data_IF_281004678867
#
_entry.id   IF_281004678867
#
_cell.length_a   1.000
_cell.length_b   1.000
_cell.length_c   1.000
_cell.angle_alpha   90.00
_cell.angle_beta   90.00
_cell.angle_gamma   90.00
#
_symmetry.space_group_name_H-M   'P 1'
#
loop_
_entity.id
_entity.type
_entity.pdbx_description
1 polymer ?
#
# COMPACT_ATOMS: atom_id res chain seq x y z
N UNK A 1 18.60 -12.71 51.31
CA UNK A 1 17.48 -12.54 50.26
C UNK A 1 17.90 -11.92 48.69
N UNK A 2 19.15 -11.24 48.97
CA UNK A 2 19.36 -10.60 47.42
C UNK A 2 20.09 -11.24 46.52
N UNK A 3 20.56 -12.48 46.54
CA UNK A 3 21.07 -13.42 45.02
C UNK A 3 19.99 -13.78 44.51
N UNK A 4 18.99 -13.97 44.48
CA UNK A 4 17.70 -14.56 43.66
C UNK A 4 17.13 -13.37 42.75
N UNK A 5 17.11 -12.06 43.20
CA UNK A 5 16.36 -11.02 42.51
C UNK A 5 16.84 -11.04 41.24
N UNK A 6 18.56 -10.65 41.46
CA UNK A 6 19.29 -10.70 40.25
C UNK A 6 19.18 -11.50 38.93
N UNK A 7 18.64 -13.00 39.36
CA UNK A 7 18.62 -13.99 38.54
C UNK A 7 17.05 -14.06 37.92
N UNK A 8 16.33 -13.14 38.32
CA UNK A 8 15.20 -12.78 37.69
C UNK A 8 15.22 -12.18 36.90
N UNK A 9 16.01 -10.77 37.48
CA UNK A 9 16.00 -9.22 36.35
C UNK A 9 17.25 -9.61 35.36
N UNK A 10 17.94 -10.31 35.18
CA UNK A 10 18.83 -11.42 34.18
C UNK A 10 17.96 -11.63 32.54
N UNK A 11 16.65 -12.30 33.23
CA UNK A 11 15.85 -13.24 32.74
C UNK A 11 15.32 -12.15 31.11
N UNK A 12 14.79 -11.14 31.16
CA UNK A 12 14.13 -10.09 30.88
C UNK A 12 14.70 -9.19 29.63
N UNK A 13 16.54 -9.50 29.51
CA UNK A 13 16.73 -8.42 28.26
C UNK A 13 17.67 -10.01 27.37
N UNK A 14 17.78 -10.97 27.09
CA UNK A 14 17.93 -11.70 26.06
C UNK A 14 16.93 -12.32 25.74
N UNK A 15 16.25 -11.69 24.85
CA UNK A 15 15.32 -12.46 23.43
C UNK A 15 16.54 -12.70 22.94
N UNK A 16 17.16 -13.91 22.84
CA UNK A 16 18.05 -15.10 21.86
C UNK A 16 17.55 -14.96 20.73
N UNK A 17 18.59 -13.87 19.93
CA UNK A 17 17.96 -13.68 18.31
C UNK A 17 18.11 -15.24 17.86
N UNK A 18 17.04 -15.43 17.19
CA UNK A 18 16.61 -16.42 16.55
C UNK A 18 17.39 -16.87 15.22
N UNK A 19 18.16 -18.11 15.46
CA UNK A 19 19.12 -18.36 14.02
C UNK A 19 18.31 -18.34 12.84
N UNK A 20 18.65 -18.04 11.76
CA UNK A 20 17.33 -17.65 10.40
C UNK A 20 17.17 -18.72 9.85
N UNK A 21 17.15 -20.12 10.81
CA UNK A 21 16.76 -21.12 10.43
C UNK A 21 15.66 -21.51 11.56
N UNK A 22 15.42 -20.87 12.45
CA UNK A 22 14.53 -21.40 13.88
C UNK A 22 13.46 -20.50 13.51
N UNK A 23 12.43 -21.33 14.52
CA UNK A 23 11.07 -19.85 14.53
C UNK A 23 10.48 -20.25 15.76
N UNK A 24 9.91 -19.47 16.39
CA UNK A 24 8.26 -19.86 17.51
C UNK A 24 7.36 -20.73 16.67
N UNK A 25 7.08 -21.28 17.14
CA UNK A 25 5.78 -22.71 16.51
C UNK A 25 4.81 -22.23 17.33
N UNK A 26 3.17 -21.96 16.49
CA UNK A 26 1.84 -21.64 17.10
C UNK A 26 1.48 -22.25 18.87
N UNK A 27 2.50 -23.43 19.33
CA UNK A 27 2.57 -23.23 20.51
C UNK A 27 2.99 -22.54 21.65
N UNK A 28 4.52 -21.55 21.17
CA UNK A 28 4.98 -20.90 21.57
C UNK A 28 6.83 -21.56 22.07
N UNK A 29 6.93 -22.58 21.26
CA UNK A 29 7.93 -23.65 21.44
C UNK A 29 9.18 -23.05 20.48
N UNK A 30 10.45 -23.16 20.33
CA UNK A 30 11.34 -22.86 19.64
C UNK A 30 11.43 -24.71 18.67
N UNK A 31 11.48 -23.94 17.63
CA UNK A 31 11.27 -25.32 16.19
C UNK A 31 12.03 -24.81 15.19
N UNK A 32 12.56 -25.78 14.18
CA UNK A 32 13.60 -24.94 12.94
C UNK A 32 12.93 -25.70 11.69
N UNK A 33 13.04 -25.23 10.55
CA UNK A 33 12.75 -25.18 9.45
C UNK A 33 13.31 -26.71 8.40
N UNK A 34 13.90 -27.14 9.48
CA UNK A 34 14.24 -28.94 8.66
C UNK A 34 13.15 -29.28 9.30
N UNK A 35 12.69 -29.31 10.88
CA UNK A 35 11.16 -29.70 10.91
C UNK A 35 10.28 -30.12 10.05
N UNK A 36 9.87 -29.40 8.90
CA UNK A 36 8.90 -29.07 8.07
C UNK A 36 9.24 -30.88 7.21
N UNK A 37 10.16 -31.51 7.82
CA UNK A 37 10.59 -33.07 6.97
C UNK A 37 10.20 -34.26 8.10
N UNK A 38 9.54 -33.64 9.17
CA UNK A 38 9.41 -34.70 10.22
C UNK A 38 8.34 -34.60 10.95
N UNK A 39 7.50 -35.46 10.91
CA UNK A 39 6.34 -35.85 12.03
C UNK A 39 5.52 -34.82 11.46
N UNK A 40 4.42 -35.25 10.00
CA UNK A 40 3.44 -34.88 10.06
C UNK A 40 1.55 -35.36 10.17
N UNK A 41 1.36 -36.09 11.29
CA UNK A 41 0.09 -36.91 11.39
C UNK A 41 -0.87 -36.54 10.67
N UNK A 42 -1.21 -35.35 10.35
CA UNK A 42 -2.05 -34.75 9.96
C UNK A 42 -1.94 -34.64 8.50
N UNK A 43 -0.89 -34.42 7.77
CA UNK A 43 -0.43 -34.39 6.44
C UNK A 43 -0.24 -35.72 6.05
N UNK A 44 -0.09 -37.08 6.54
CA UNK A 44 0.22 -38.36 6.48
C UNK A 44 -1.89 -38.43 6.54
N UNK A 45 -2.20 -38.47 7.36
CA UNK A 45 -4.09 -38.80 7.10
C UNK A 45 -4.82 -38.05 6.17
N UNK A 46 -4.19 -37.09 5.72
CA UNK A 46 -4.65 -36.05 4.62
C UNK A 46 -4.39 -36.59 3.26
N UNK A 47 -3.32 -37.46 3.11
CA UNK A 47 -2.63 -37.84 2.46
C UNK A 47 -3.36 -39.59 2.00
N UNK A 48 -3.10 -40.41 3.18
CA UNK A 48 -4.08 -41.71 3.34
C UNK A 48 -5.29 -41.91 3.07
N UNK A 49 -6.30 -40.51 3.41
CA UNK A 49 -7.74 -40.32 2.99
C UNK A 49 -7.47 -40.05 1.57
N UNK A 50 -6.64 -39.42 0.86
CA UNK A 50 -7.07 -39.37 -0.70
C UNK A 50 -6.42 -40.48 -1.50
N UNK A 51 -5.78 -41.35 -0.90
CA UNK A 51 -5.13 -42.61 -1.74
C UNK A 51 -5.97 -43.34 -1.51
N UNK A 52 -7.14 -43.50 -0.49
CA UNK A 52 -8.33 -44.33 -0.09
C UNK A 52 -9.76 -43.63 -1.00
N UNK A 53 -9.22 -42.75 -1.65
CA UNK A 53 -10.44 -41.73 -2.47
C UNK A 53 -11.77 -41.95 -1.29
N UNK A 54 -11.43 -41.52 -0.02
CA UNK A 54 -12.80 -40.81 1.06
C UNK A 54 -12.74 -39.47 0.74
N UNK A 55 -13.79 -39.22 0.78
CA UNK A 55 -14.81 -37.26 0.97
C UNK A 55 -13.94 -36.54 1.99
N UNK A 56 -13.24 -35.74 1.76
CA UNK A 56 -12.28 -34.70 2.33
C UNK A 56 -13.82 -34.04 2.89
N UNK A 57 -13.36 -33.46 4.43
CA UNK A 57 -14.30 -32.21 5.03
C UNK A 57 -13.33 -31.33 4.48
N UNK A 58 -14.63 -30.22 4.01
CA UNK A 58 -13.64 -28.83 4.02
C UNK A 58 -12.84 -28.22 5.07
N UNK A 59 -13.27 -28.96 6.56
CA UNK A 59 -12.51 -28.26 7.66
C UNK A 59 -11.11 -28.62 7.36
N UNK A 60 -11.20 -30.07 7.10
CA UNK A 60 -9.39 -30.86 7.57
C UNK A 60 -8.90 -30.09 5.76
N UNK A 61 -9.14 -29.95 5.20
CA UNK A 61 -8.32 -29.39 4.09
C UNK A 61 -7.74 -27.94 4.69
N UNK A 62 -8.83 -27.23 5.46
CA UNK A 62 -8.01 -25.98 6.14
C UNK A 62 -7.24 -26.34 6.77
N UNK A 63 -7.24 -27.11 7.97
CA UNK A 63 -6.26 -27.93 9.02
C UNK A 63 -4.67 -27.97 7.87
N UNK A 64 -4.73 -28.69 7.01
CA UNK A 64 -3.91 -29.02 6.05
C UNK A 64 -2.97 -27.55 5.83
N UNK A 65 -4.18 -26.87 5.27
CA UNK A 65 -3.53 -25.81 4.31
C UNK A 65 -3.05 -25.12 5.74
N UNK A 66 -3.63 -24.71 7.12
CA UNK A 66 -2.89 -23.77 7.69
C UNK A 66 -1.50 -25.06 8.66
N UNK A 67 -1.40 -26.39 8.77
CA UNK A 67 -0.24 -26.83 9.11
C UNK A 67 1.03 -27.11 8.22
N UNK A 68 0.74 -26.71 6.71
CA UNK A 68 1.60 -26.38 5.33
C UNK A 68 2.05 -25.05 5.35
N UNK A 69 1.17 -24.35 5.46
CA UNK A 69 1.23 -22.77 5.75
C UNK A 69 2.27 -22.71 6.90
N UNK A 70 2.03 -23.67 8.33
CA UNK A 70 2.96 -22.94 9.61
C UNK A 70 4.24 -23.53 9.13
N UNK A 71 4.57 -24.82 8.56
CA UNK A 71 5.89 -25.50 8.22
C UNK A 71 6.23 -24.66 6.81
N UNK A 72 6.33 -23.97 6.04
CA UNK A 72 6.84 -23.39 5.21
C UNK A 72 7.39 -22.05 5.47
N UNK A 73 8.27 -22.34 6.15
CA UNK A 73 8.88 -20.64 6.18
C UNK A 73 10.66 -20.60 5.80
N UNK A 74 10.94 -19.46 4.93
CA UNK A 74 12.10 -18.82 4.23
C UNK A 74 13.21 -18.39 5.55
N UNK A 75 14.25 -18.79 5.53
CA UNK A 75 15.41 -18.57 6.19
C UNK A 75 15.27 -16.76 6.20
N UNK A 76 15.52 -16.37 7.13
CA UNK A 76 15.79 -14.63 7.08
C UNK A 76 17.17 -14.14 7.85
N UNK A 77 17.79 -13.42 7.55
CA UNK A 77 18.89 -13.21 7.76
C UNK A 77 19.34 -12.27 9.28
N UNK A 78 18.04 -11.71 9.34
CA UNK A 78 18.09 -10.70 10.64
C UNK A 78 17.08 -10.41 11.21
N UNK A 79 16.56 -12.03 11.47
CA UNK A 79 15.03 -12.60 12.25
C UNK A 79 14.84 -13.60 12.54
N UNK A 80 15.00 -14.73 12.76
CA UNK A 80 14.82 -15.52 12.00
C UNK A 80 13.88 -16.52 10.89
N UNK A 81 13.23 -17.25 10.84
CA UNK A 81 12.86 -18.26 9.78
C UNK A 81 11.06 -17.38 9.67
N UNK A 82 11.02 -16.94 8.38
CA UNK A 82 9.75 -16.36 8.44
C UNK A 82 8.25 -17.09 7.86
N UNK A 83 7.36 -16.98 8.17
CA UNK A 83 6.33 -17.88 7.84
C UNK A 83 6.15 -17.22 6.15
N UNK A 84 6.22 -18.28 5.50
CA UNK A 84 5.32 -17.95 3.97
C UNK A 84 4.15 -17.75 3.52
N UNK A 85 3.60 -17.21 3.39
CA UNK A 85 2.07 -17.22 3.39
C UNK A 85 1.96 -17.89 1.94
N UNK A 86 1.08 -19.09 1.82
CA UNK A 86 0.99 -19.86 0.75
C UNK A 86 0.33 -19.38 -0.09
N UNK A 87 -0.80 -18.15 0.16
CA UNK A 87 -0.92 -17.57 -1.27
C UNK A 87 -0.07 -16.85 -1.67
N UNK A 88 1.35 -16.97 -1.70
CA UNK A 88 2.34 -16.25 -2.42
C UNK A 88 2.86 -16.95 -3.33
N UNK A 89 2.70 -18.80 -3.21
CA UNK A 89 2.97 -19.48 -4.27
C UNK A 89 2.39 -20.05 -5.38
N UNK A 90 0.71 -19.47 -5.45
CA UNK A 90 0.30 -19.88 -6.85
C UNK A 90 0.70 -18.63 -8.12
N UNK A 91 1.20 -17.78 -7.13
CA UNK A 91 1.47 -16.69 -8.85
C UNK A 91 2.38 -17.21 -9.01
N UNK A 92 3.72 -17.31 -8.37
CA UNK A 92 5.21 -17.66 -8.66
C UNK A 92 5.23 -18.50 -9.63
N UNK A 93 4.10 -19.90 -9.47
CA UNK A 93 4.57 -20.67 -10.53
C UNK A 93 3.70 -20.77 -11.46
N UNK A 94 2.10 -20.32 -11.04
CA UNK A 94 1.38 -20.53 -12.28
C UNK A 94 1.42 -19.23 -13.38
N UNK A 95 1.88 -18.31 -12.91
CA UNK A 95 1.95 -17.02 -13.64
C UNK A 95 3.09 -17.42 -15.13
N UNK A 96 4.32 -17.74 -14.61
CA UNK A 96 4.97 -18.12 -15.49
C UNK A 96 4.82 -19.40 -16.68
N UNK A 97 4.12 -20.08 -16.15
CA UNK A 97 4.09 -21.70 -16.67
C UNK A 97 2.52 -21.32 -17.70
N UNK A 98 1.83 -20.19 -17.54
CA UNK A 98 0.86 -19.79 -18.15
C UNK A 98 1.06 -18.55 -19.29
N UNK A 99 2.28 -18.46 -18.72
CA UNK A 99 2.89 -17.49 -20.28
C UNK A 99 3.36 -18.50 -21.22
N UNK A 100 4.02 -18.99 -20.74
CA UNK A 100 4.62 -19.97 -21.81
C UNK A 100 4.06 -21.03 -22.11
N UNK A 101 2.87 -21.48 -21.80
CA UNK A 101 1.81 -22.10 -22.46
C UNK A 101 1.25 -21.50 -23.54
N UNK A 102 0.91 -19.96 -23.02
CA UNK A 102 0.27 -18.89 -24.26
C UNK A 102 1.16 -19.08 -24.66
N UNK A 103 2.58 -19.22 -25.33
CA UNK A 103 3.48 -19.04 -25.81
C UNK A 103 3.98 -19.89 -27.17
N UNK A 104 3.64 -20.83 -26.89
CA UNK A 104 3.85 -22.34 -28.11
C UNK A 104 2.17 -21.88 -28.84
N UNK A 105 1.31 -21.09 -29.05
CA UNK A 105 0.39 -20.80 -30.03
C UNK A 105 -0.52 -19.56 -29.93
N UNK A 106 -0.61 -19.21 -31.20
CA UNK A 106 -1.59 -17.97 -30.73
C UNK A 106 -2.82 -18.24 -30.28
N UNK A 107 -3.53 -19.24 -30.89
CA UNK A 107 -5.16 -19.20 -29.96
C UNK A 107 -5.07 -19.94 -28.81
N UNK A 108 -3.61 -20.75 -28.03
CA UNK A 108 -3.79 -21.29 -27.05
C UNK A 108 -3.15 -19.71 -26.06
N UNK A 109 -2.34 -18.87 -26.49
CA UNK A 109 -2.20 -17.58 -25.90
C UNK A 109 -3.60 -16.72 -26.19
N UNK A 110 -4.31 -16.76 -26.87
CA UNK A 110 -5.64 -16.25 -26.92
C UNK A 110 -6.53 -16.45 -25.85
N UNK A 111 -6.65 -18.34 -25.61
CA UNK A 111 -7.73 -18.42 -24.52
C UNK A 111 -6.85 -18.70 -23.27
N UNK A 112 -5.38 -19.05 -23.30
CA UNK A 112 -5.13 -18.87 -21.94
C UNK A 112 -5.05 -17.18 -20.97
N UNK A 113 -4.88 -15.84 -22.27
CA UNK A 113 -4.87 -14.63 -21.39
C UNK A 113 -6.18 -14.03 -21.37
N UNK A 114 -6.91 -14.57 -22.25
CA UNK A 114 -8.57 -14.82 -21.87
C UNK A 114 -8.99 -15.05 -20.34
N UNK A 115 -8.81 -16.08 -20.03
CA UNK A 115 -9.42 -16.82 -18.76
C UNK A 115 -8.25 -16.76 -17.89
N UNK A 116 -7.08 -15.71 -18.05
CA UNK A 116 -6.38 -15.70 -16.50
C UNK A 116 -7.35 -14.62 -15.79
N UNK A 117 -7.65 -13.31 -16.60
CA UNK A 117 -8.22 -12.43 -15.72
C UNK A 117 -9.32 -13.08 -14.51
N UNK A 118 -10.41 -13.81 -15.53
CA UNK A 118 -11.47 -14.93 -14.95
C UNK A 118 -10.94 -15.86 -13.76
N UNK A 119 -9.81 -16.53 -13.88
CA UNK A 119 -9.37 -17.14 -13.06
C UNK A 119 -8.72 -16.25 -11.26
N UNK A 120 -8.30 -15.43 -12.08
CA UNK A 120 -7.66 -14.22 -10.60
C UNK A 120 -8.84 -13.61 -10.34
N UNK A 121 -10.15 -13.33 -10.97
CA UNK A 121 -11.61 -12.97 -10.24
C UNK A 121 -11.82 -14.08 -9.20
N UNK A 122 -12.09 -15.58 -10.11
CA UNK A 122 -12.61 -16.60 -9.45
C UNK A 122 -12.10 -16.89 -8.15
N UNK A 123 -10.35 -16.82 -7.31
CA UNK A 123 -9.77 -17.25 -6.86
C UNK A 123 -9.72 -15.83 -5.85
N UNK A 124 -9.88 -14.52 -6.08
CA UNK A 124 -10.61 -13.66 -5.61
C UNK A 124 -11.77 -14.01 -4.52
N UNK A 125 -12.38 -14.44 -5.18
CA UNK A 125 -14.07 -14.23 -4.43
C UNK A 125 -14.09 -15.30 -3.78
N UNK A 126 -13.07 -16.42 -4.25
CA UNK A 126 -13.08 -17.93 -3.35
C UNK A 126 -11.94 -17.51 -1.77
N UNK A 127 -11.12 -16.55 -1.93
CA UNK A 127 -10.24 -16.24 -1.01
C UNK A 127 -11.13 -15.12 0.09
N UNK A 128 -11.56 -14.01 -0.72
CA UNK A 128 -12.20 -12.78 0.19
C UNK A 128 -13.51 -13.08 0.69
N UNK A 129 -14.26 -14.27 0.09
CA UNK A 129 -15.39 -14.63 1.21
C UNK A 129 -14.73 -15.08 2.69
N UNK A 130 -13.41 -15.66 2.54
CA UNK A 130 -13.01 -15.41 4.11
C UNK A 130 -12.51 -14.37 4.69
N UNK A 131 -12.88 -13.67 4.55
CA UNK A 131 -12.70 -11.90 4.70
C UNK A 131 -11.52 -11.67 5.26
N UNK A 132 -10.19 -12.64 4.99
CA UNK A 132 -8.87 -12.09 5.46
C UNK A 132 -7.98 -11.89 4.37
N UNK A 133 -6.61 -10.51 4.97
CA UNK A 133 -5.62 -10.14 4.18
C UNK A 133 -5.03 -11.59 3.26
N UNK A 134 -5.08 -10.95 2.32
CA UNK A 134 -4.06 -12.11 1.72
C UNK A 134 -2.97 -11.16 0.31
N UNK A 135 -2.07 -12.18 0.27
CA UNK A 135 -0.50 -11.41 0.02
C UNK A 135 -0.67 -11.92 -1.79
N UNK A 136 -1.83 -12.96 -1.81
CA UNK A 136 -1.80 -13.40 -3.24
C UNK A 136 -1.55 -11.65 -4.38
N UNK A 137 -2.63 -10.61 -4.15
CA UNK A 137 -2.74 -10.25 -5.43
C UNK A 137 -1.27 -8.99 -5.55
N UNK A 138 -0.81 -8.66 -4.24
CA UNK A 138 0.18 -7.98 -4.05
C UNK A 138 1.49 -8.97 -4.93
N UNK A 139 1.75 -10.05 -4.26
CA UNK A 139 2.42 -11.47 -4.56
C UNK A 139 2.68 -10.82 -6.49
N UNK A 140 1.89 -11.67 -6.79
CA UNK A 140 1.21 -11.72 -8.51
C UNK A 140 1.86 -9.83 -8.84
N UNK A 141 1.59 -8.77 -8.57
CA UNK A 141 1.82 -7.62 -9.09
C UNK A 141 2.97 -7.71 -9.51
N UNK A 142 3.73 -7.63 -8.22
CA UNK A 142 5.10 -7.98 -7.78
C UNK A 142 6.45 -8.58 -8.66
N UNK A 143 5.94 -9.85 -8.73
CA UNK A 143 6.40 -10.86 -9.32
C UNK A 143 6.30 -10.82 -10.94
N UNK A 144 4.91 -10.70 -11.17
CA UNK A 144 4.72 -9.76 -12.81
C UNK A 144 5.75 -8.40 -13.06
N UNK A 145 5.46 -8.02 -12.60
CA UNK A 145 6.56 -6.62 -12.80
C UNK A 145 8.20 -7.39 -12.67
N UNK A 146 9.03 -8.01 -11.65
CA UNK A 146 10.19 -8.34 -11.57
C UNK A 146 10.12 -9.32 -13.29
N UNK A 147 9.09 -10.44 -13.42
CA UNK A 147 9.33 -11.48 -14.44
C UNK A 147 9.31 -10.46 -16.01
N UNK A 148 8.33 -9.66 -16.16
CA UNK A 148 8.61 -9.02 -16.91
C UNK A 148 9.82 -8.25 -17.02
N UNK A 149 10.59 -7.56 -16.44
CA UNK A 149 11.78 -6.84 -16.68
C UNK A 149 12.59 -7.74 -16.57
N UNK A 150 12.40 -9.12 -16.31
CA UNK A 150 13.78 -9.97 -16.60
C UNK A 150 13.75 -10.62 -17.56
N UNK A 151 12.11 -11.00 -18.46
CA UNK A 151 12.58 -11.10 -19.68
C UNK A 151 12.93 -9.83 -20.48
N UNK A 152 12.80 -9.00 -20.28
CA UNK A 152 13.09 -7.38 -20.64
C UNK A 152 14.62 -7.49 -21.18
N UNK A 153 15.33 -7.71 -19.70
CA UNK A 153 16.99 -8.19 -19.60
C UNK A 153 17.47 -9.00 -20.20
N UNK A 154 16.73 -10.26 -20.42
CA UNK A 154 17.55 -11.71 -20.97
C UNK A 154 17.32 -12.25 -22.57
N UNK A 155 15.79 -11.45 -23.16
CA UNK A 155 15.77 -12.05 -24.24
C UNK A 155 15.24 -10.51 -25.13
N UNK A 156 15.55 -9.53 -24.61
CA UNK A 156 15.04 -8.49 -25.66
C UNK A 156 16.49 -7.61 -25.96
N UNK A 157 17.11 -6.66 -24.50
CA UNK A 157 17.96 -6.32 -24.18
C UNK A 157 19.17 -6.90 -25.28
N UNK A 158 19.74 -7.77 -24.90
CA UNK A 158 21.02 -8.68 -25.87
C UNK A 158 20.54 -8.81 -27.35
N UNK A 159 19.34 -8.63 -28.02
CA UNK A 159 19.13 -8.19 -29.72
C UNK A 159 19.91 -7.10 -29.73
N UNK A 160 20.24 -6.05 -29.38
CA UNK A 160 20.73 -5.04 -29.68
C UNK A 160 19.73 -3.85 -30.02
N UNK A 161 18.62 -4.04 -30.45
CA UNK A 161 17.67 -3.11 -30.59
C UNK A 161 17.16 -1.87 -29.81
N UNK A 162 17.56 -2.34 -28.39
CA UNK A 162 17.38 -1.07 -27.17
C UNK A 162 18.72 -0.88 -26.73
N UNK A 163 18.74 0.83 -26.45
CA UNK A 163 20.16 1.27 -26.25
C UNK A 163 20.13 1.66 -24.92
N UNK A 164 21.18 1.81 -24.04
CA UNK A 164 21.45 1.89 -22.48
C UNK A 164 20.19 2.83 -22.46
N UNK A 165 20.31 3.71 -22.82
CA UNK A 165 19.71 5.06 -22.17
C UNK A 165 18.29 4.79 -22.20
N UNK A 166 17.68 3.53 -23.33
CA UNK A 166 16.11 2.87 -23.17
C UNK A 166 15.96 2.06 -21.93
N UNK A 167 17.00 1.29 -21.64
CA UNK A 167 17.33 0.31 -20.78
C UNK A 167 16.90 1.03 -19.40
N UNK A 168 18.21 2.62 -19.20
CA UNK A 168 18.24 3.10 -18.14
C UNK A 168 16.67 3.61 -17.62
N UNK A 169 16.29 4.22 -18.62
CA UNK A 169 14.58 4.81 -18.76
C UNK A 169 13.69 3.20 -17.81
N UNK A 170 13.75 2.29 -19.33
CA UNK A 170 12.68 1.43 -18.39
C UNK A 170 13.00 0.95 -16.60
N UNK A 171 14.52 1.01 -16.07
CA UNK A 171 14.72 0.46 -15.12
C UNK A 171 14.55 1.74 -13.52
N UNK A 172 14.64 2.61 -14.45
CA UNK A 172 14.59 3.46 -13.59
C UNK A 172 12.91 3.63 -13.57
N UNK A 173 12.27 3.79 -14.42
CA UNK A 173 10.61 3.60 -14.03
C UNK A 173 9.78 2.07 -13.37
N UNK A 174 10.58 1.41 -13.69
CA UNK A 174 10.25 0.52 -12.63
C UNK A 174 10.96 0.38 -11.05
N UNK A 175 11.84 1.06 -10.91
CA UNK A 175 12.30 1.30 -9.37
C UNK A 175 11.09 2.43 -8.42
N UNK A 176 11.72 3.49 -9.68
CA UNK A 176 10.60 4.56 -9.07
C UNK A 176 8.82 4.09 -8.91
N UNK A 177 8.49 2.86 -9.67
CA UNK A 177 7.14 2.19 -9.42
C UNK A 177 6.49 1.46 -7.87
N UNK A 178 8.39 0.56 -7.85
CA UNK A 178 8.24 -0.33 -6.86
C UNK A 178 8.27 1.07 -5.35
N UNK A 179 8.93 1.47 -5.88
CA UNK A 179 9.56 2.84 -4.67
C UNK A 179 8.19 3.72 -3.93
N UNK A 180 7.43 4.09 -4.79
CA UNK A 180 6.07 4.46 -4.84
C UNK A 180 5.01 3.97 -4.27
N UNK A 181 4.91 2.28 -5.11
CA UNK A 181 4.09 1.94 -4.19
C UNK A 181 4.17 1.03 -2.81
N UNK A 182 5.55 1.02 -2.68
CA UNK A 182 5.51 1.24 -1.20
C UNK A 182 5.51 1.97 -0.01
N UNK A 183 5.21 3.39 -0.69
CA UNK A 183 5.03 4.58 0.01
C UNK A 183 3.67 4.47 -0.20
N UNK A 184 2.86 3.91 -0.91
CA UNK A 184 1.32 3.77 -1.25
C UNK A 184 0.67 2.92 -0.14
N UNK A 185 1.80 1.59 0.19
CA UNK A 185 1.10 1.02 1.33
C UNK A 185 1.16 1.72 2.67
N UNK A 186 2.83 2.61 2.63
CA UNK A 186 2.93 2.85 4.16
C UNK A 186 1.28 3.86 4.59
N UNK A 187 1.05 3.67 5.90
CA UNK A 187 0.35 4.46 6.85
C UNK A 187 -0.94 5.29 5.84
N UNK A 188 -1.90 4.65 5.73
CA UNK A 188 -3.24 4.95 4.92
C UNK A 188 -3.77 6.15 5.58
N UNK A 189 -3.28 6.89 6.90
CA UNK A 189 -4.13 8.17 8.17
C UNK A 189 -4.72 6.75 9.02
N UNK A 190 -4.30 6.11 9.53
CA UNK A 190 -5.15 5.26 11.20
C UNK A 190 -5.75 6.62 11.83
N UNK A 191 -6.61 6.41 12.17
CA UNK A 191 -7.44 7.28 13.37
C UNK A 191 -6.54 6.46 14.74
N UNK A 192 -6.35 7.18 15.71
CA UNK A 192 -5.75 6.60 16.98
C UNK A 192 -6.44 7.41 17.65
N UNK A 193 -6.66 6.44 18.74
CA UNK A 193 -7.30 6.99 20.41
C UNK A 193 -6.38 7.94 21.00
N UNK A 194 -6.84 9.28 20.93
CA UNK A 194 -5.84 10.25 22.12
C UNK A 194 -5.85 9.24 23.51
N UNK A 195 -4.95 8.53 23.74
CA UNK A 195 -5.47 7.82 25.49
C UNK A 195 -5.15 9.35 26.81
N UNK A 196 -4.59 10.48 26.18
CA UNK A 196 -4.20 11.57 26.82
C UNK A 196 -5.78 11.91 27.06
N UNK A 197 -6.82 12.21 25.77
CA UNK A 197 -8.17 12.63 26.04
C UNK A 197 -8.67 12.13 26.68
N UNK A 198 -8.77 11.20 27.56
CA UNK A 198 -9.61 10.34 28.79
C UNK A 198 -8.77 10.81 29.89
N UNK A 199 -7.79 11.35 30.12
CA UNK A 199 -7.55 12.35 31.24
C UNK A 199 -7.79 13.85 31.31
N UNK A 200 -8.31 14.51 30.22
CA UNK A 200 -8.62 15.83 30.62
C UNK A 200 -10.24 15.43 30.85
N UNK A 201 -10.48 16.16 31.83
CA UNK A 201 -11.82 16.30 32.96
C UNK A 201 -12.32 17.04 31.74
N UNK A 202 -13.76 16.60 31.60
CA UNK A 202 -15.24 17.47 31.47
C UNK A 202 -15.33 18.17 31.97
N UNK A 203 -14.51 19.91 32.55
CA UNK A 203 -14.84 20.70 33.87
C UNK A 203 -16.17 21.00 32.80
N UNK A 204 -17.37 20.95 33.13
CA UNK A 204 -18.17 21.80 33.10
C UNK A 204 -17.92 23.44 34.00
N UNK A 205 -17.98 24.13 33.02
CA UNK A 205 -18.02 25.79 33.94
C UNK A 205 -19.27 26.03 34.25
N UNK A 206 -20.55 25.49 35.31
CA UNK A 206 -21.32 25.83 35.84
C UNK A 206 -21.12 27.36 36.69
N UNK A 207 -21.78 28.30 36.01
CA UNK A 207 -21.75 29.80 36.75
C UNK A 207 -22.32 29.33 38.09
N UNK A 208 -21.85 30.10 38.91
CA UNK A 208 -22.14 30.35 40.38
C UNK A 208 -23.43 30.83 40.40
N UNK A 209 -24.37 29.95 41.36
CA UNK A 209 -25.61 30.61 42.27
C UNK A 209 -25.32 30.67 43.84
N UNK A 210 -25.27 31.94 43.76
CA UNK A 210 -25.18 32.39 45.13
C UNK A 210 -26.60 31.51 45.96
N UNK A 211 -26.04 31.12 46.98
CA UNK A 211 -26.87 31.00 48.36
C UNK A 211 -26.32 29.92 49.67
N UNK A 212 -25.94 30.75 50.66
CA UNK A 212 -25.97 30.28 51.98
C UNK A 212 -26.39 28.76 52.03
N UNK A 213 -25.63 27.80 52.91
CA UNK A 213 -26.46 27.79 54.70
C UNK A 213 -24.92 26.38 55.12
N UNK A 214 -24.51 26.75 56.55
CA UNK A 214 -23.69 26.04 57.00
C UNK A 214 -24.34 24.32 57.67
N UNK A 215 -23.61 23.64 57.55
CA UNK A 215 -23.32 22.75 58.59
C UNK A 215 -24.32 21.36 59.06
N UNK A 216 -24.34 20.40 58.57
CA UNK A 216 -23.49 19.39 59.00
C UNK A 216 -23.84 17.85 59.05
N UNK A 217 -22.91 16.98 59.36
CA UNK A 217 -22.62 15.09 59.47
C UNK A 217 -23.76 14.77 58.60
N UNK A 218 -23.19 13.32 58.14
CA UNK A 218 -23.08 12.08 58.34
C UNK A 218 -22.82 11.16 57.40
N UNK A 219 -22.20 10.32 57.30
CA UNK A 219 -21.25 8.70 56.97
C UNK A 219 -22.18 8.24 56.63
N UNK A 220 -21.99 7.51 55.38
CA UNK A 220 -22.65 6.02 55.10
C UNK A 220 -22.31 5.89 53.97
N UNK A 221 -21.04 4.71 53.78
CA UNK A 221 -20.62 3.68 52.49
C UNK A 221 -21.90 2.69 51.91
N UNK A 222 -22.19 2.66 50.57
CA UNK A 222 -22.72 1.74 50.62
C UNK A 222 -21.93 1.45 48.71
N UNK A 223 -21.46 0.23 48.59
CA UNK A 223 -21.19 -0.35 47.35
C UNK A 223 -22.87 -0.18 46.33
N UNK A 224 -21.50 -0.57 44.94
CA UNK A 224 -22.30 -1.01 43.44
C UNK A 224 -23.94 -1.80 43.59
N UNK A 225 -24.14 -1.67 43.05
CA UNK A 225 -25.19 -2.47 42.21
C UNK A 225 -26.58 -1.97 40.83
N UNK A 226 -25.94 -2.91 39.85
CA UNK A 226 -26.98 -2.14 38.99
C UNK A 226 -28.30 -1.84 38.57
N UNK A 227 -29.11 -0.78 38.28
CA UNK A 227 -30.25 -1.26 37.33
C UNK A 227 -31.57 -0.03 38.44
N UNK A 228 -31.57 1.01 38.03
CA UNK A 228 -32.92 1.30 37.96
C UNK A 228 -33.34 2.51 36.53
N UNK A 229 -34.30 2.41 36.15
CA UNK A 229 -34.79 3.07 35.33
C UNK A 229 -35.91 3.88 35.65
N UNK A 230 -35.57 5.05 35.52
CA UNK A 230 -35.93 6.17 35.65
C UNK A 230 -36.50 7.08 34.86
N UNK A 231 -36.75 7.00 33.97
CA UNK A 231 -37.29 8.16 32.61
C UNK A 231 -37.11 9.68 32.76
N UNK A 232 -36.32 10.12 31.90
CA UNK A 232 -35.54 11.13 31.60
C UNK A 232 -36.64 11.90 30.38
N UNK A 233 -37.55 12.33 30.06
CA UNK A 233 -37.97 12.77 29.14
C UNK A 233 -37.02 13.50 27.98
N UNK A 234 -36.52 13.02 27.32
CA UNK A 234 -35.53 13.23 26.43
C UNK A 234 -35.56 14.80 25.41
N UNK A 235 -35.19 16.09 25.44
CA UNK A 235 -35.34 16.48 24.04
C UNK A 235 -34.94 16.51 23.22
N UNK A 236 -35.93 15.72 22.68
CA UNK A 236 -35.31 15.25 21.15
C UNK A 236 -34.49 16.05 20.04
N UNK A 237 -33.20 16.10 20.68
CA UNK A 237 -31.95 17.37 19.22
C UNK A 237 -31.74 16.23 18.76
N UNK A 238 -31.54 16.98 17.48
CA UNK A 238 -30.96 16.08 15.90
C UNK A 238 -29.28 15.67 16.25
N UNK A 239 -28.63 16.48 17.77
CA UNK A 239 -27.69 16.59 17.48
C UNK A 239 -26.99 14.76 18.52
N UNK A 240 -27.81 14.44 19.29
CA UNK A 240 -27.41 13.10 20.19
C UNK A 240 -27.92 11.88 19.23
N UNK A 241 -28.84 12.04 18.05
CA UNK A 241 -28.66 10.91 16.80
C UNK A 241 -27.56 10.41 16.07
N UNK A 242 -26.98 11.26 15.90
CA UNK A 242 -25.33 11.75 15.14
C UNK A 242 -24.17 11.00 15.46
N UNK A 243 -24.00 11.86 17.05
CA UNK A 243 -23.20 11.44 17.49
C UNK A 243 -22.87 9.71 17.99
N UNK A 244 -23.82 8.84 17.64
CA UNK A 244 -24.12 7.28 17.87
C UNK A 244 -23.73 6.58 16.44
N UNK A 245 -23.98 7.34 14.97
CA UNK A 245 -23.86 6.93 14.11
C UNK A 245 -21.64 6.89 13.81
N UNK A 246 -21.51 7.17 14.15
CA UNK A 246 -19.62 8.25 14.11
C UNK A 246 -19.13 7.10 14.94
N UNK A 247 -19.48 6.49 16.22
CA UNK A 247 -18.86 5.57 17.52
C UNK A 247 -18.30 4.69 16.40
N UNK A 248 -17.37 4.39 16.41
CA UNK A 248 -16.64 2.53 15.47
C UNK A 248 -16.36 2.29 17.34
N UNK A 249 -17.48 1.04 17.35
CA UNK A 249 -17.51 -0.20 18.34
C UNK A 249 -16.03 -1.40 18.54
N UNK A 250 -15.39 -1.06 17.42
CA UNK A 250 -14.63 -2.04 17.38
C UNK A 250 -12.81 -1.73 17.78
N UNK A 251 -12.97 -0.07 16.87
CA UNK A 251 -11.57 0.85 17.39
C UNK A 251 -11.80 1.73 18.60
N UNK A 252 -13.24 1.63 19.50
CA UNK A 252 -13.90 2.45 20.28
C UNK A 252 -13.20 3.86 20.03
N UNK A 253 -13.63 4.36 18.88
CA UNK A 253 -13.54 5.58 18.35
C UNK A 253 -14.33 6.44 17.99
N UNK A 254 -14.49 7.57 18.32
CA UNK A 254 -15.56 8.72 17.77
C UNK A 254 -14.95 8.63 16.15
N UNK A 255 -15.40 8.14 14.82
CA UNK A 255 -14.94 8.66 14.05
C UNK A 255 -14.69 10.36 13.20
N UNK A 256 -13.91 10.49 12.79
CA UNK A 256 -13.97 11.81 12.49
C UNK A 256 -14.48 11.77 11.36
N UNK A 257 -14.88 13.00 10.41
CA UNK A 257 -15.94 13.28 8.80
C UNK A 257 -14.97 12.32 7.75
N UNK A 258 -15.98 11.62 7.03
CA UNK A 258 -15.34 10.98 6.32
C UNK A 258 -14.38 9.94 6.33
N UNK A 259 -14.18 9.93 8.10
CA UNK A 259 -13.34 8.67 8.06
C UNK A 259 -13.83 7.22 8.15
N UNK A 260 -13.18 6.18 7.93
CA UNK A 260 -14.13 4.62 7.82
C UNK A 260 -13.06 3.49 8.75
N UNK A 261 -14.32 2.70 8.92
CA UNK A 261 -13.43 1.34 9.46
C UNK A 261 -13.34 0.25 8.23
N UNK A 262 -12.42 -0.07 8.34
CA UNK A 262 -11.98 -1.24 7.54
C UNK A 262 -12.10 -2.70 8.05
N UNK A 263 -13.10 -3.07 7.36
CA UNK A 263 -13.08 -4.59 8.20
C UNK A 263 -12.24 -5.65 7.78
N UNK A 264 -11.60 -5.39 6.98
CA UNK A 264 -10.27 -6.00 6.33
C UNK A 264 -8.79 -5.84 6.80
N UNK A 265 -8.43 -4.81 7.35
CA UNK A 265 -7.60 -4.36 8.22
C UNK A 265 -8.03 -3.82 9.70
N UNK A 266 -9.05 -3.88 10.40
CA UNK A 266 -9.60 -3.78 11.79
C UNK A 266 -9.62 -2.72 12.02
N UNK A 267 -9.07 -1.54 11.04
CA UNK A 267 -8.54 -0.12 11.78
C UNK A 267 -9.29 1.03 11.29
N UNK A 268 -9.60 1.86 11.99
CA UNK A 268 -10.50 3.19 11.11
C UNK A 268 -9.36 4.27 10.44
N UNK A 269 -9.40 4.23 9.32
CA UNK A 269 -9.19 5.28 8.28
C UNK A 269 -9.40 6.51 7.85
N UNK A 270 -8.24 7.46 8.26
CA UNK A 270 -8.94 8.97 7.65
C UNK A 270 -9.83 9.01 5.97
N UNK A 271 -10.34 9.91 5.89
CA UNK A 271 -11.01 9.67 4.58
C UNK A 271 -10.61 8.45 3.69
N UNK A 272 -11.63 7.25 4.31
CA UNK A 272 -11.16 6.28 3.44
C UNK A 272 -12.03 6.17 2.29
N UNK A 273 -10.72 5.72 1.22
CA UNK A 273 -11.53 5.53 0.05
C UNK A 273 -12.00 4.28 -0.34
N UNK A 274 -10.74 3.11 -0.35
CA UNK A 274 -10.73 1.94 -0.03
C UNK A 274 -10.19 0.79 0.73
N UNK A 275 -10.14 -0.43 0.48
CA UNK A 275 -9.07 -1.42 1.08
C UNK A 275 -8.69 -1.92 -0.39
N UNK A 276 -7.62 -2.15 -0.73
CA UNK A 276 -6.57 -1.96 -2.04
C UNK A 276 -6.18 -3.50 -2.15
N UNK A 277 -6.74 -4.44 -2.49
CA UNK A 277 -6.03 -5.82 -2.69
C UNK A 277 -4.90 -6.24 -3.45
N UNK A 278 -4.82 -4.71 -3.99
CA UNK A 278 -3.16 -5.03 -4.89
C UNK A 278 -2.28 -4.50 -4.18
N UNK A 279 -2.39 -4.00 -3.03
CA UNK A 279 -1.50 -3.06 -1.96
C UNK A 279 -1.61 -3.92 -0.84
N UNK A 280 -2.75 -4.82 -0.34
CA UNK A 280 -2.76 -5.21 0.51
C UNK A 280 -2.68 -4.07 1.90
N UNK A 281 -3.61 -3.34 1.52
CA UNK A 281 -3.22 -1.59 2.43
C UNK A 281 -4.90 -1.24 1.83
N UNK A 282 -5.63 -0.33 2.98
CA UNK A 282 -6.61 0.71 2.90
C UNK A 282 -5.68 1.76 2.08
N UNK A 283 -6.45 2.49 1.29
CA UNK A 283 -6.23 3.87 0.60
C UNK A 283 -6.98 4.88 1.32
N UNK A 284 -6.67 5.95 1.91
CA UNK A 284 -7.30 6.82 2.67
C UNK A 284 -6.27 8.12 2.52
N UNK A 285 -6.61 9.07 3.47
CA UNK A 285 -6.22 10.54 3.32
C UNK A 285 -4.19 10.75 3.02
N UNK A 286 -4.08 9.63 4.02
CA UNK A 286 -2.15 10.20 3.74
C UNK A 286 -1.73 9.65 2.52
N UNK A 287 -2.06 8.10 2.24
CA UNK A 287 -0.76 7.55 0.77
C UNK A 287 -1.89 7.74 -0.35
N UNK A 288 -3.31 8.10 -0.34
CA UNK A 288 -4.06 8.85 -1.58
C UNK A 288 -3.24 9.30 -2.78
N UNK A 289 -2.58 10.06 -2.34
CA UNK A 289 -1.29 10.31 -3.59
C UNK A 289 -0.71 9.74 -4.22
N UNK A 290 0.24 9.05 -3.05
CA UNK A 290 1.36 7.98 -3.55
C UNK A 290 0.57 6.73 -4.39
N UNK A 291 -0.45 6.26 -3.79
CA UNK A 291 -1.76 5.45 -4.89
C UNK A 291 -1.83 6.02 -6.11
N UNK A 292 -2.46 7.40 -6.52
CA UNK A 292 -2.41 7.82 -8.07
C UNK A 292 -1.23 8.01 -9.07
N UNK A 293 0.15 8.33 -8.07
CA UNK A 293 1.81 8.45 -8.50
C UNK A 293 1.94 6.98 -8.61
N UNK A 294 1.49 5.82 -8.37
CA UNK A 294 1.53 4.35 -8.56
C UNK A 294 1.16 3.94 -9.99
N UNK A 295 -0.10 4.51 -9.84
CA UNK A 295 -0.47 4.34 -11.47
C UNK A 295 -0.18 4.62 -12.50
N UNK A 296 0.12 6.22 -12.14
CA UNK A 296 0.57 6.89 -13.54
C UNK A 296 1.88 6.68 -13.81
N UNK A 297 2.75 6.11 -12.81
CA UNK A 297 4.60 5.69 -12.81
C UNK A 297 4.31 3.99 -13.47
N UNK A 298 3.57 3.15 -12.91
CA UNK A 298 3.75 2.14 -13.50
C UNK A 298 2.47 2.46 -15.15
N UNK A 299 1.76 2.84 -15.48
CA UNK A 299 1.38 3.11 -17.03
C UNK A 299 2.14 3.48 -17.79
N UNK A 300 2.80 4.81 -17.37
CA UNK A 300 3.93 4.87 -18.27
C UNK A 300 5.13 4.16 -18.64
N UNK A 301 5.89 4.04 -17.29
CA UNK A 301 6.56 2.34 -17.38
C UNK A 301 6.20 1.11 -18.11
N UNK A 302 5.06 1.00 -18.32
CA UNK A 302 4.72 -0.31 -19.10
C UNK A 302 4.48 0.05 -20.39
N UNK A 303 3.69 1.18 -20.85
CA UNK A 303 3.68 1.51 -22.09
C UNK A 303 4.80 1.86 -22.91
N UNK A 304 5.70 2.60 -22.17
CA UNK A 304 7.22 2.31 -22.72
C UNK A 304 8.06 0.81 -23.05
N UNK A 305 7.89 0.03 -21.69
CA UNK A 305 8.27 -0.77 -21.80
C UNK A 305 7.81 -1.68 -23.41
N UNK A 306 6.07 -1.53 -23.49
CA UNK A 306 4.90 -2.66 -24.50
C UNK A 306 5.74 -1.82 -26.02
N UNK A 307 5.84 -0.62 -26.00
CA UNK A 307 6.66 -0.11 -27.17
C UNK A 307 8.06 -0.84 -27.53
N UNK A 308 9.36 -0.13 -26.59
CA UNK A 308 9.96 -1.18 -26.59
C UNK A 308 10.20 -2.79 -27.21
N UNK A 309 9.41 -3.39 -26.83
CA UNK A 309 9.53 -4.95 -26.96
C UNK A 309 8.58 -4.77 -28.36
N UNK A 310 7.93 -4.24 -29.07
CA UNK A 310 7.24 -4.54 -30.02
C UNK A 310 8.16 -3.91 -31.17
N UNK A 311 8.93 -2.77 -30.85
CA UNK A 311 10.05 -2.38 -32.01
C UNK A 311 10.93 -3.27 -32.01
N UNK A 312 11.39 -4.47 -30.93
CA UNK A 312 12.48 -5.53 -31.34
C UNK A 312 12.01 -6.55 -32.19
N UNK A 313 10.44 -6.97 -31.73
CA UNK A 313 9.55 -8.26 -32.02
C UNK A 313 8.87 -8.03 -33.40
N UNK A 314 8.70 -6.89 -33.64
CA UNK A 314 7.93 -6.47 -34.82
C UNK A 314 8.63 -4.80 -35.49
N UNK A 315 10.07 -5.30 -36.17
CA UNK A 315 10.44 -3.78 -36.30
C UNK A 315 9.69 -3.47 -37.64
N UNK A 316 9.14 -4.32 -38.49
CA UNK A 316 8.11 -3.72 -39.76
C UNK A 316 7.28 -2.76 -39.43
N UNK A 317 6.54 -2.94 -38.82
CA UNK A 317 5.40 -2.53 -38.15
C UNK A 317 4.87 -1.39 -37.27
N UNK A 318 4.01 -0.36 -37.04
CA UNK A 318 3.37 0.36 -36.40
C UNK A 318 3.07 -0.11 -35.02
N UNK A 319 3.32 0.28 -33.90
CA UNK A 319 2.70 -0.09 -32.79
C UNK A 319 1.80 -0.70 -32.61
N UNK A 320 0.90 0.13 -32.99
CA UNK A 320 -0.37 -0.16 -32.99
C UNK A 320 -0.79 -1.69 -33.78
N UNK A 321 -0.27 -1.61 -34.84
CA UNK A 321 -0.31 -3.11 -36.14
C UNK A 321 0.25 -4.32 -35.03
N UNK A 322 1.44 -4.00 -34.82
CA UNK A 322 2.34 -4.86 -34.17
C UNK A 322 1.80 -5.40 -33.14
N UNK A 323 1.09 -4.56 -32.15
CA UNK A 323 0.16 -5.17 -30.94
C UNK A 323 -1.12 -6.22 -31.35
N UNK A 324 -1.20 -5.77 -32.56
CA UNK A 324 -2.67 -6.63 -32.98
C UNK A 324 -2.62 -7.87 -33.79
N UNK A 325 -1.26 -7.61 -34.57
CA UNK A 325 -0.50 -8.95 -35.51
C UNK A 325 0.46 -8.79 -35.56
N UNK A 326 1.60 -9.89 -36.02
CA UNK A 326 2.86 -9.67 -35.93
C UNK A 326 3.23 -11.31 -36.89
N UNK A 327 3.93 -11.19 -38.11
CA UNK A 327 3.75 -12.61 -39.32
C UNK A 327 5.06 -12.98 -38.34
N UNK A 328 4.84 -14.36 -37.94
CA UNK A 328 5.98 -15.18 -38.07
C UNK A 328 6.87 -15.19 -36.53
N UNK A 329 6.06 -14.10 -35.66
CA UNK A 329 6.53 -13.96 -34.35
C UNK A 329 6.34 -14.91 -33.52
N UNK A 330 5.62 -16.14 -34.03
CA UNK A 330 5.46 -17.33 -33.12
C UNK A 330 6.53 -18.38 -33.66
N UNK A 331 7.05 -18.04 -35.20
CA UNK A 331 8.25 -19.16 -35.90
C UNK A 331 9.46 -19.36 -34.71
N UNK A 332 9.70 -18.48 -33.63
CA UNK A 332 10.83 -19.04 -32.37
C UNK A 332 10.25 -18.07 -31.08
N UNK A 333 10.46 -19.20 -30.23
CA UNK A 333 9.74 -19.62 -29.13
C UNK A 333 10.09 -18.08 -27.73
N UNK A 334 11.29 -17.54 -27.87
CA UNK A 334 11.33 -17.03 -27.81
C UNK A 334 10.99 -14.95 -28.24
N UNK A 335 10.93 -14.92 -28.90
CA UNK A 335 9.63 -13.92 -29.64
C UNK A 335 8.56 -14.21 -29.20
N UNK A 336 7.92 -15.31 -29.47
CA UNK A 336 6.67 -15.98 -29.33
C UNK A 336 6.61 -15.70 -27.89
N UNK A 337 7.13 -15.79 -26.51
CA UNK A 337 7.35 -15.42 -25.55
C UNK A 337 6.99 -14.26 -25.08
N UNK A 338 8.14 -13.04 -25.67
CA UNK A 338 8.26 -12.22 -25.43
C UNK A 338 6.62 -11.34 -26.44
N UNK A 339 5.63 -11.42 -27.28
CA UNK A 339 5.01 -11.24 -27.65
C UNK A 339 3.52 -11.22 -26.60
N UNK A 340 4.16 -12.70 -26.62
CA UNK A 340 2.60 -13.36 -25.28
C UNK A 340 2.74 -12.35 -23.90
N UNK A 341 4.36 -11.67 -23.54
CA UNK A 341 4.04 -11.12 -22.43
C UNK A 341 3.47 -9.24 -22.98
N UNK A 342 3.86 -9.38 -23.93
CA UNK A 342 3.65 -7.65 -24.62
C UNK A 342 2.01 -7.65 -24.50
N UNK A 343 1.14 -8.56 -24.47
CA UNK A 343 -0.19 -8.84 -24.47
C UNK A 343 -0.52 -8.88 -23.40
N UNK A 344 -0.19 -9.84 -22.87
CA UNK A 344 -0.49 -9.58 -20.92
C UNK A 344 -0.08 -8.05 -20.09
N UNK A 345 0.80 -7.50 -20.54
CA UNK A 345 1.01 -6.21 -20.07
C UNK A 345 -0.09 -5.34 -20.68
N UNK A 346 -0.26 -5.31 -21.99
CA UNK A 346 -1.75 -4.86 -22.30
C UNK A 346 -2.63 -4.83 -21.53
N UNK A 347 -2.95 -5.54 -21.22
CA UNK A 347 -4.47 -6.07 -20.35
C UNK A 347 -4.29 -5.60 -18.96
N UNK A 348 -3.03 -5.97 -18.60
CA UNK A 348 -3.02 -5.54 -16.99
C UNK A 348 -3.29 -3.65 -17.05
N UNK A 349 -2.58 -3.26 -17.90
CA UNK A 349 -1.99 -1.73 -18.32
C UNK A 349 -3.67 -1.59 -18.53
N UNK A 350 -4.53 -1.85 -19.51
CA UNK A 350 -5.80 -1.07 -19.78
C UNK A 350 -6.64 -1.56 -17.70
N UNK A 351 -6.21 -2.44 -17.40
CA UNK A 351 -7.01 -2.76 -16.02
C UNK A 351 -6.60 -1.15 -15.16
N UNK A 352 -5.39 -0.70 -15.34
CA UNK A 352 -4.81 -0.14 -14.53
C UNK A 352 -4.96 1.62 -14.69
N UNK A 353 -5.62 1.77 -16.11
CA UNK A 353 -6.04 2.65 -16.71
C UNK A 353 -7.27 3.12 -16.54
N UNK A 354 -8.31 1.98 -16.65
CA UNK A 354 -9.57 2.12 -16.06
C UNK A 354 -9.65 2.67 -14.69
N UNK A 355 -8.75 1.94 -13.59
CA UNK A 355 -8.27 2.47 -12.27
C UNK A 355 -8.55 3.85 -11.72
N UNK A 356 -7.04 4.02 -12.88
CA UNK A 356 -6.81 5.24 -12.73
C UNK A 356 -7.99 6.68 -12.99
N UNK A 357 -8.38 6.15 -14.05
CA UNK A 357 -9.74 7.17 -14.85
C UNK A 357 -10.51 7.10 -13.64
N UNK A 358 -10.90 6.30 -12.98
CA UNK A 358 -12.54 6.22 -12.12
C UNK A 358 -11.55 7.19 -10.64
N UNK A 359 -10.75 7.19 -10.48
CA UNK A 359 -9.95 7.83 -9.06
C UNK A 359 -9.57 8.93 -9.85
N UNK A 360 -9.22 9.37 -11.13
CA UNK A 360 -9.12 11.15 -11.61
C UNK A 360 -10.63 11.70 -11.33
N UNK A 361 -11.84 10.76 -11.66
CA UNK A 361 -13.02 11.22 -11.60
C UNK A 361 -13.71 11.35 -10.08
N UNK A 362 -13.07 10.51 -9.40
CA UNK A 362 -13.67 10.35 -7.72
C UNK A 362 -12.92 11.75 -7.28
N UNK A 363 -11.56 12.31 -7.55
CA UNK A 363 -11.07 13.00 -7.00
C UNK A 363 -11.59 14.77 -8.01
N UNK A 364 -11.53 14.49 -8.63
CA UNK A 364 -12.21 15.85 -9.70
C UNK A 364 -14.11 16.24 -9.16
N UNK A 365 -14.83 14.89 -8.43
CA UNK A 365 -15.74 15.25 -7.71
C UNK A 365 -15.54 15.53 -6.18
N UNK A 366 -14.60 15.06 -5.77
CA UNK A 366 -14.29 15.16 -4.44
C UNK A 366 -14.81 14.28 -3.57
N UNK A 367 -14.60 13.03 -4.16
CA UNK A 367 -15.91 12.16 -3.68
C UNK A 367 -14.98 10.51 -3.66
N UNK A 368 -14.92 9.85 -2.58
CA UNK A 368 -14.06 8.51 -1.98
C UNK A 368 -15.23 7.71 -3.01
N UNK A 369 -14.44 6.60 -3.61
CA UNK A 369 -14.83 5.11 -3.74
C UNK A 369 -16.31 4.69 -2.49
N UNK A 370 -15.56 4.69 -1.27
CA UNK A 370 -16.66 4.52 -0.71
C UNK A 370 -18.04 5.23 -0.14
N UNK A 371 -17.86 6.36 -0.78
CA UNK A 371 -18.73 7.45 -0.45
C UNK A 371 -19.93 7.46 -1.87
N UNK A 372 -19.36 7.27 -2.77
CA UNK A 372 -20.19 6.80 -4.14
C UNK A 372 -20.56 5.67 -3.91
N UNK A 373 -20.10 4.58 -3.88
CA UNK A 373 -20.93 3.34 -3.05
C UNK A 373 -21.82 3.51 -2.06
N UNK A 374 -21.48 4.23 -1.18
CA UNK A 374 -22.71 4.56 -0.16
C UNK A 374 -24.21 4.98 -0.96
N UNK A 375 -23.58 6.39 -1.39
CA UNK A 375 -24.33 6.97 -2.13
C UNK A 375 -25.32 6.66 -3.24
N UNK A 376 -24.82 5.41 -4.04
CA UNK A 376 -25.66 4.74 -4.66
C UNK A 376 -26.68 3.44 -4.54
N UNK A 377 -25.85 3.34 -3.22
CA UNK A 377 -27.29 1.92 -2.69
C UNK A 377 -28.68 2.76 -1.72
N UNK A 378 -28.35 3.97 -1.43
CA UNK A 378 -28.92 4.89 -0.68
C UNK A 378 -29.46 5.89 -2.22
N UNK A 379 -29.75 5.34 -3.27
CA UNK A 379 -29.95 6.22 -4.39
C UNK A 379 -30.06 7.93 -4.31
N UNK A 380 -28.99 8.11 -3.92
CA UNK A 380 -29.09 9.50 -3.32
C UNK A 380 -27.58 10.50 -4.09
N UNK A 381 -26.86 9.61 -5.39
CA UNK A 381 -26.49 9.63 -5.78
C UNK A 381 -26.76 10.61 -7.52
N UNK A 382 -26.59 11.69 -8.14
CA UNK A 382 -26.59 11.39 -9.61
C UNK A 382 -25.61 10.67 -10.53
N UNK A 383 -26.06 9.51 -11.27
CA UNK A 383 -24.78 8.88 -12.39
C UNK A 383 -25.25 9.62 -13.60
N UNK A 384 -23.74 10.09 -14.02
CA UNK A 384 -23.86 10.44 -15.40
C UNK A 384 -22.55 9.78 -16.05
N UNK A 385 -22.85 9.80 -17.30
CA UNK A 385 -21.69 9.24 -18.24
C UNK A 385 -21.79 7.41 -18.02
N UNK A 386 -22.85 6.74 -18.09
CA UNK A 386 -23.23 5.12 -17.75
C UNK A 386 -23.04 4.91 -16.77
N UNK A 387 -22.86 5.38 -15.68
CA UNK A 387 -22.91 5.35 -14.57
C UNK A 387 -21.16 5.59 -13.83
N UNK A 388 -20.32 6.01 -14.83
CA UNK A 388 -18.89 6.07 -14.38
C UNK A 388 -18.71 7.36 -13.68
N UNK A 389 -19.46 8.56 -13.56
CA UNK A 389 -19.48 9.41 -12.56
C UNK A 389 -20.80 9.57 -11.63
N UNK A 390 -20.23 9.46 -10.49
CA UNK A 390 -20.96 9.31 -9.08
C UNK A 390 -20.87 10.61 -8.51
N UNK A 391 -21.55 11.70 -8.75
CA UNK A 391 -21.85 13.06 -7.97
C UNK A 391 -22.91 13.14 -7.00
N UNK A 392 -22.49 13.19 -5.50
CA UNK A 392 -23.21 13.34 -4.71
C UNK A 392 -23.26 14.70 -4.11
N UNK A 393 -22.62 16.20 -4.33
CA UNK A 393 -22.70 17.45 -4.37
C UNK A 393 -22.29 17.66 -3.25
N UNK A 394 -22.14 16.89 -2.03
CA UNK A 394 -21.43 16.98 -0.84
C UNK A 394 -20.21 17.87 -0.26
N UNK A 395 -19.16 17.42 -0.82
CA UNK A 395 -17.68 18.19 -0.38
C UNK A 395 -17.35 18.75 -1.93
N UNK A 396 -18.04 18.98 -2.78
CA UNK A 396 -17.41 19.60 -4.36
C UNK A 396 -17.32 20.83 -4.14
N UNK A 397 -16.12 21.10 -4.75
CA UNK A 397 -15.85 22.82 -4.55
C UNK A 397 -15.22 23.25 -5.95
N UNK A 398 -15.80 22.26 -6.61
CA UNK A 398 -15.52 22.48 -8.09
C UNK A 398 -14.25 21.94 -8.85
N UNK A 399 -13.70 21.88 -9.90
CA UNK A 399 -12.85 20.87 -10.24
C UNK A 399 -11.10 21.50 -9.97
N UNK A 400 -11.02 22.52 -9.76
CA UNK A 400 -9.89 23.59 -9.35
C UNK A 400 -10.04 23.29 -7.86
N UNK A 401 -10.72 23.71 -7.27
CA UNK A 401 -10.90 23.68 -5.76
C UNK A 401 -10.66 21.88 -4.95
N UNK A 402 -11.56 20.96 -5.59
CA UNK A 402 -11.11 19.77 -5.65
C UNK A 402 -9.78 18.95 -5.60
N UNK A 403 -9.01 19.55 -6.57
CA UNK A 403 -8.01 19.23 -7.23
C UNK A 403 -6.90 19.96 -6.21
N UNK A 404 -6.78 21.44 -5.71
CA UNK A 404 -6.31 22.23 -4.59
C UNK A 404 -6.25 21.03 -3.11
N UNK A 405 -7.91 20.84 -2.86
CA UNK A 405 -7.86 20.36 -1.91
C UNK A 405 -7.01 18.86 -1.29
N UNK A 406 -7.35 18.29 -2.80
CA UNK A 406 -6.69 16.61 -2.37
C UNK A 406 -5.28 16.78 -2.66
N UNK A 407 -4.37 18.15 -3.49
CA UNK A 407 -2.62 18.35 -3.75
C UNK A 407 -2.79 19.00 -2.24
N UNK A 408 -3.33 19.34 -1.29
CA UNK A 408 -2.92 20.21 0.43
C UNK A 408 -3.13 19.33 1.28
N UNK A 409 -4.08 17.76 1.41
CA UNK A 409 -4.44 17.02 2.25
C UNK A 409 -3.25 16.16 3.10
N UNK A 410 -2.53 15.82 2.76
CA UNK A 410 -1.20 15.53 3.31
C UNK A 410 -0.37 16.54 4.45
N UNK A 411 -0.32 17.80 4.12
CA UNK A 411 0.49 18.90 4.99
C UNK A 411 -0.25 19.13 5.54
N UNK A 412 -1.77 19.23 5.92
CA UNK A 412 -2.81 19.40 7.62
C UNK A 412 -2.50 18.27 8.28
N UNK A 413 -1.81 16.76 7.89
CA UNK A 413 -1.37 15.77 9.01
C UNK A 413 0.25 16.42 9.76
N UNK A 414 0.93 16.83 9.20
CA UNK A 414 1.93 17.45 9.35
C UNK A 414 2.03 18.71 10.71
N UNK A 415 0.62 19.54 10.22
CA UNK A 415 0.61 20.64 10.93
C UNK A 415 -0.09 20.31 12.19
N UNK A 416 -0.84 19.09 12.49
CA UNK A 416 -1.67 18.37 13.38
C UNK A 416 -0.68 18.00 14.67
N UNK A 417 0.34 16.94 14.33
CA UNK A 417 1.42 16.49 15.09
C UNK A 417 2.54 17.55 15.69
N UNK A 418 2.39 18.71 15.07
CA UNK A 418 3.95 19.52 15.47
C UNK A 418 3.65 20.33 16.50
N UNK A 419 2.51 20.73 16.84
CA UNK A 419 1.58 21.82 17.59
C UNK A 419 2.15 21.32 18.87
N UNK A 420 3.28 20.80 19.53
CA UNK A 420 3.91 20.64 20.69
C UNK A 420 5.37 21.53 20.53
N UNK A 421 5.78 22.81 21.16
CA UNK A 421 6.99 23.52 21.01
C UNK A 421 7.51 24.28 19.99
N UNK A 422 6.83 25.21 19.48
CA UNK A 422 6.99 26.82 18.95
C UNK A 422 8.13 27.55 19.40
N UNK A 423 8.98 27.28 19.99
CA UNK A 423 9.99 28.55 20.14
C UNK A 423 9.59 29.65 19.82
N UNK A 424 9.83 30.94 20.08
CA UNK A 424 9.78 32.01 19.22
C UNK A 424 11.30 32.10 18.88
N UNK A 425 11.30 32.56 17.73
CA UNK A 425 12.41 33.53 16.90
C UNK A 425 11.77 34.88 16.63
N UNK A 426 12.04 35.65 17.12
CA UNK A 426 11.79 37.01 16.81
C UNK A 426 12.49 37.63 15.38
N UNK A 427 11.77 38.89 14.94
CA UNK A 427 12.01 39.43 13.40
C UNK A 427 13.31 39.97 13.23
N UNK A 428 14.55 40.39 12.94
CA UNK A 428 15.00 41.18 12.37
C UNK A 428 14.95 42.06 11.46
N UNK A 429 14.10 43.02 11.29
CA UNK A 429 13.61 44.03 9.98
C UNK A 429 14.87 45.20 9.94
N UNK A 430 15.01 45.42 8.72
CA UNK A 430 16.26 46.36 8.43
C UNK A 430 17.15 45.99 7.15
N UNK A 431 16.24 46.50 5.64
CA UNK A 431 16.24 47.42 5.21
C UNK A 431 17.29 47.88 3.98
N UNK A 432 17.55 48.14 3.09
CA UNK A 432 17.90 48.76 2.19
C UNK A 432 18.42 47.82 0.39
N UNK A 433 17.36 48.63 -0.18
CA UNK A 433 17.74 48.41 -1.79
C UNK A 433 17.48 49.75 -2.34
N UNK A 434 18.65 49.96 -3.19
CA UNK A 434 19.03 51.20 -4.11
C UNK A 434 19.80 50.68 -4.87
N UNK A 435 19.81 49.79 -5.87
CA UNK A 435 19.59 50.48 -7.49
C UNK A 435 21.15 51.09 -8.28
N UNK A 436 21.71 50.53 -9.14
CA UNK A 436 21.20 51.54 -10.17
C UNK A 436 22.55 50.78 -11.36
N UNK A 437 22.14 50.95 -12.10
CA UNK A 437 22.66 50.43 -13.61
C UNK A 437 24.27 50.98 -13.77
N UNK A 438 24.60 49.90 -14.54
CA UNK A 438 25.86 50.62 -15.96
C UNK A 438 27.13 51.51 -16.25
N UNK A 439 27.84 50.93 -16.52
CA UNK A 439 28.90 51.43 -17.45
C UNK A 439 30.31 50.59 -17.54
N UNK A 440 30.77 50.84 -19.12
CA UNK A 440 32.14 49.73 -19.70
C UNK A 440 33.35 50.41 -19.50
N UNK A 441 34.36 49.21 -19.67
CA UNK A 441 35.98 49.87 -19.61
C UNK A 441 36.83 50.15 -19.20
N UNK A 442 37.95 50.02 -19.52
CA UNK A 442 39.33 49.98 -18.64
C UNK A 442 40.45 50.84 -18.52
N UNK A 443 41.40 50.69 -17.75
CA UNK A 443 42.64 50.77 -17.77
C UNK A 443 43.23 50.40 -16.10
N UNK A 444 44.34 50.31 -16.10
CA UNK A 444 46.19 50.39 -16.07
C UNK A 444 46.05 51.33 -14.73
N UNK A 445 46.82 51.05 -13.97
CA UNK A 445 48.05 50.58 -13.68
C UNK A 445 48.80 50.90 -12.69
N UNK A 446 50.14 50.60 -12.42
CA UNK A 446 50.97 50.55 -11.23
C UNK A 446 51.53 49.33 -10.10
N UNK A 447 52.72 48.28 -10.38
CA UNK A 447 53.46 48.59 -9.80
C UNK A 447 54.05 48.14 -8.55
N UNK A 448 54.62 47.60 -7.94
CA UNK A 448 56.21 46.60 -9.13
C UNK A 448 56.74 45.18 -8.18
N UNK A 449 57.60 44.85 -8.43
CA UNK A 449 58.72 44.03 -8.19
C UNK A 449 58.56 42.78 -7.23
N UNK A 450 59.16 41.68 -6.85
CA UNK A 450 60.64 41.23 -7.75
C UNK A 450 60.14 39.53 -7.85
N UNK A 451 61.01 39.12 -9.36
CA UNK A 451 62.00 38.12 -9.20
C UNK A 451 62.10 36.61 -8.57
N UNK A 452 62.14 35.69 -9.24
CA UNK A 452 62.19 35.05 -10.42
C UNK A 452 62.55 33.55 -9.95
N UNK A 453 62.94 32.18 -10.53
CA UNK A 453 62.40 31.36 -11.30
C UNK A 453 63.04 29.83 -11.48
N UNK A 454 62.18 28.95 -11.74
CA UNK A 454 63.07 27.53 -12.42
C UNK A 454 62.07 26.26 -12.23
N UNK A 455 61.38 25.93 -12.87
CA UNK A 455 61.71 25.11 -14.33
C UNK A 455 61.98 23.58 -14.67
N UNK A 456 61.01 23.24 -15.61
CA UNK A 456 61.83 22.10 -15.82
C UNK A 456 61.90 20.51 -15.22
N UNK A 457 61.02 19.21 -15.19
CA UNK A 457 60.33 18.59 -16.42
C UNK A 457 60.31 17.13 -16.35
N UNK A 458 59.40 16.52 -16.66
CA UNK A 458 59.00 14.60 -16.97
C UNK A 458 59.93 13.79 -16.52
N UNK A 459 59.29 12.83 -16.55
CA UNK A 459 59.47 11.23 -16.11
C UNK A 459 60.73 10.92 -16.85
N UNK A 460 61.57 9.86 -16.77
CA UNK A 460 60.54 8.57 -17.08
C UNK A 460 60.68 7.25 -15.97
N UNK A 461 59.66 5.72 -16.79
CA UNK A 461 59.87 4.67 -16.80
C UNK A 461 58.63 3.59 -16.43
#
# INVERSE_FOLDING_TARGET
>A
MKKQTHKVLKRGEEEDALCCCEYVNRHGERSHIAACCCDCEDLDDACDRFFKRDSQKPDSLSQVAAVISDRIRVPWLWGGAQKLDLSIVPPLILLPVMLHLAALHFLLGLVVLTALPGLVLWYYYFTHRKKGQTLFFLSLALFSLAYMYYLFITEVFPRGDVGPVELAAVTVGVSLTVLVLFHSKRNPGVVRTSREAIHSTVTYYSPSADRDSLLNGRRQDVTLTAASQTGFTEPDGPELKESNRNWCSVCQVVRPPRAGHCRICGVCVLRLDHHCVWINSCVGQANHRSFLLTLVLFLLTSLYGIGLVLRSVCPQQLLLTALLYCPGVYNQFSTALCFTCVWYCSIVSAGVLHLLVVQVINISCNVTEREARAALREKSARSSCWGLVVETGVYSRGFRGNWSEFMSMGDKAFMKDGSGSRAELLPLSGSASLAERSSLSPCASHMEAASRPGNISAAPV
#
